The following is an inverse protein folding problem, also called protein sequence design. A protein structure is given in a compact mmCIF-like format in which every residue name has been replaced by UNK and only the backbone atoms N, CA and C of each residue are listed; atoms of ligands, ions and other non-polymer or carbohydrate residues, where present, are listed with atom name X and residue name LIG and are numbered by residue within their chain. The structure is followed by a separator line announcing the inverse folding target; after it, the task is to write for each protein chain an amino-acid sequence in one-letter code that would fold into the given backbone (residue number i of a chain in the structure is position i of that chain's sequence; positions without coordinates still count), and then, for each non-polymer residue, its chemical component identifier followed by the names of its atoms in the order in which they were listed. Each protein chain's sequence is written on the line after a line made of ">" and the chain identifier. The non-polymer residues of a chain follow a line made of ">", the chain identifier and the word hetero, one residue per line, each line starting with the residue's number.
data_IF_811078712812
#
_entry.id   IF_811078712812
#
_cell.length_a   1.000
_cell.length_b   1.000
_cell.length_c   1.000
_cell.angle_alpha   90.00
_cell.angle_beta   90.00
_cell.angle_gamma   90.00
#
_symmetry.space_group_name_H-M   'P 1'
#
loop_
_entity.id
_entity.type
_entity.pdbx_description
1 polymer ?
#
# COMPACT_ATOMS: atom_id res chain seq x y z
N UNK A 1 5.62 -2.66 0.97
CA UNK A 1 6.06 -3.72 2.27
C UNK A 1 5.39 -4.62 2.35
N UNK A 2 5.42 -5.79 2.91
CA UNK A 2 4.54 -6.36 3.27
C UNK A 2 2.79 -6.65 4.18
N UNK A 3 1.95 -7.39 3.70
CA UNK A 3 0.89 -6.64 4.82
C UNK A 3 0.75 -6.36 6.06
N UNK A 4 1.72 -7.42 7.03
CA UNK A 4 2.03 -7.00 8.41
C UNK A 4 2.08 -5.52 8.54
N UNK A 5 3.22 -5.22 8.14
CA UNK A 5 3.59 -3.64 8.12
C UNK A 5 3.19 -2.98 7.94
N UNK A 6 2.18 -3.01 6.51
CA UNK A 6 0.91 -2.06 6.37
C UNK A 6 -0.11 -1.92 7.70
N UNK A 7 -0.41 -2.94 8.17
CA UNK A 7 -1.48 -3.88 9.02
C UNK A 7 -0.83 -2.82 10.62
N UNK A 8 0.64 -3.07 11.01
CA UNK A 8 1.18 -2.02 12.00
C UNK A 8 0.94 -0.74 12.43
N UNK A 9 1.35 0.05 10.73
CA UNK A 9 1.04 1.58 10.49
C UNK A 9 -0.05 2.06 10.94
N UNK A 10 -1.10 1.13 10.57
CA UNK A 10 -2.89 1.39 10.28
C UNK A 10 -2.95 1.42 11.96
N UNK A 11 -2.41 -0.04 12.51
CA UNK A 11 -2.86 0.58 13.58
C UNK A 11 -2.06 1.26 14.67
N UNK A 12 -0.62 2.09 14.29
CA UNK A 12 -0.32 3.04 15.16
C UNK A 12 -0.60 4.45 14.74
N UNK A 13 -1.58 4.10 13.39
CA UNK A 13 -2.28 5.98 13.09
C UNK A 13 -3.52 6.11 14.11
N UNK A 14 -4.36 4.53 14.03
CA UNK A 14 -5.44 4.44 14.85
C UNK A 14 -4.98 4.87 16.28
N UNK A 15 -4.02 4.11 17.17
CA UNK A 15 -3.53 4.28 18.72
C UNK A 15 -2.79 5.56 18.36
N UNK A 16 -2.23 6.45 17.86
CA UNK A 16 -1.78 7.54 18.44
C UNK A 16 -2.99 8.58 17.78
N UNK A 17 -3.85 8.67 17.53
CA UNK A 17 -5.03 9.62 17.62
C UNK A 17 -5.37 10.08 18.84
N UNK A 18 -5.95 10.99 19.22
CA UNK A 18 -6.21 11.72 20.49
C UNK A 18 -7.47 11.16 20.86
N UNK A 19 -8.36 10.92 20.26
CA UNK A 19 -9.28 10.06 20.64
C UNK A 19 -9.19 9.01 21.28
N UNK A 20 -10.02 8.19 21.87
CA UNK A 20 -10.37 6.97 22.48
C UNK A 20 -10.90 6.04 21.33
N UNK A 21 -10.16 5.54 20.61
CA UNK A 21 -10.95 4.45 19.31
C UNK A 21 -12.02 3.15 20.11
N UNK A 22 -13.31 2.76 19.01
CA UNK A 22 -13.09 1.43 19.46
C UNK A 22 -12.74 0.38 19.12
N UNK A 23 -12.97 -0.63 19.12
CA UNK A 23 -12.31 -1.65 18.41
C UNK A 23 -12.71 -1.96 17.22
N UNK A 24 -14.12 -1.37 16.41
CA UNK A 24 -14.36 -1.59 15.45
C UNK A 24 -14.11 -0.29 14.47
N UNK A 25 -13.50 0.69 15.13
CA UNK A 25 -13.18 2.18 13.92
C UNK A 25 -11.54 1.37 14.28
N UNK A 26 -10.70 1.00 15.23
CA UNK A 26 -9.63 0.72 14.76
C UNK A 26 -9.56 -0.70 13.90
N UNK A 27 -9.76 -1.86 13.83
CA UNK A 27 -10.17 -2.36 12.44
C UNK A 27 -10.08 -2.27 11.58
N UNK A 28 -11.56 -0.95 10.99
CA UNK A 28 -11.65 -0.24 10.20
C UNK A 28 -10.39 0.15 9.44
N UNK A 29 -10.36 0.99 10.41
CA UNK A 29 -8.73 1.83 9.80
C UNK A 29 -7.39 0.77 9.58
N UNK A 30 -6.98 -0.45 10.35
CA UNK A 30 -6.24 -1.04 10.01
C UNK A 30 -7.06 -2.22 8.73
N UNK A 31 -7.79 -2.45 8.60
CA UNK A 31 -8.15 -2.99 7.22
C UNK A 31 -8.37 -2.24 6.27
N UNK A 32 -8.35 -0.71 6.19
CA UNK A 32 -8.14 0.16 4.96
C UNK A 32 -6.49 0.12 4.79
N UNK A 33 -5.92 0.57 5.76
CA UNK A 33 -4.43 0.13 5.91
C UNK A 33 -3.49 -1.15 4.80
N UNK A 34 -4.55 -1.87 4.32
CA UNK A 34 -4.35 -2.99 3.78
C UNK A 34 -5.08 -3.18 2.51
N UNK A 35 -6.01 -2.14 2.34
CA UNK A 35 -6.89 -2.52 1.02
C UNK A 35 -6.61 -2.65 -0.48
N UNK A 36 -5.40 -2.15 -0.40
CA UNK A 36 -4.60 -1.84 -2.03
C UNK A 36 -4.16 -3.23 -2.00
N UNK A 37 -3.44 -4.32 -0.53
CA UNK A 37 -2.77 -5.42 -1.41
C UNK A 37 -3.68 -6.76 -1.21
N UNK A 38 -4.83 -6.29 -1.16
CA UNK A 38 -6.07 -7.31 -1.70
C UNK A 38 -6.28 -8.37 -2.87
N UNK A 39 -5.72 -7.48 -3.63
CA UNK A 39 -5.09 -8.28 -5.00
C UNK A 39 -3.53 -9.23 -4.66
N UNK A 40 -3.00 -8.74 -3.76
CA UNK A 40 -1.46 -9.52 -3.88
C UNK A 40 -1.76 -11.16 -3.93
N UNK A 41 -2.76 -11.38 -2.69
CA UNK A 41 -3.71 -12.55 -2.66
C UNK A 41 -3.63 -13.60 -3.62
N UNK A 42 -4.90 -12.90 -4.47
CA UNK A 42 -5.31 -13.50 -5.78
C UNK A 42 -4.35 -13.43 -6.97
N UNK A 43 -3.69 -12.74 -6.68
CA UNK A 43 -2.49 -12.46 -7.74
C UNK A 43 -1.31 -13.49 -7.65
N UNK A 44 -1.01 -13.54 -6.66
CA UNK A 44 0.02 -14.81 -6.24
C UNK A 44 -0.59 -16.31 -6.37
N UNK A 45 -2.34 -16.82 -6.45
CA UNK A 45 -2.42 -18.07 -6.81
C UNK A 45 -2.64 -17.82 -8.33
N UNK A 46 -3.05 -16.79 -8.91
CA UNK A 46 -2.26 -16.57 -10.13
C UNK A 46 -1.08 -16.98 -10.76
N UNK A 47 -0.18 -17.01 -10.02
CA UNK A 47 1.37 -17.42 -10.50
C UNK A 47 2.10 -15.96 -10.31
N UNK A 48 1.59 -14.78 -10.10
CA UNK A 48 2.41 -13.41 -10.42
C UNK A 48 2.84 -13.78 -8.95
N UNK A 49 4.26 -12.98 -9.40
CA UNK A 49 4.98 -12.81 -7.81
C UNK A 49 4.32 -11.64 -7.32
N UNK A 50 4.80 -11.44 -6.08
CA UNK A 50 4.12 -10.83 -4.87
C UNK A 50 4.24 -9.15 -5.02
N UNK A 51 5.72 -9.30 -5.57
CA UNK A 51 6.03 -7.76 -5.66
C UNK A 51 5.48 -6.96 -7.20
N UNK A 52 4.91 -8.23 -8.16
CA UNK A 52 3.95 -7.68 -9.33
C UNK A 52 3.11 -6.61 -9.17
N UNK A 53 2.17 -6.83 -7.91
CA UNK A 53 0.77 -6.50 -7.45
C UNK A 53 0.92 -5.10 -8.17
N UNK A 54 1.91 -4.24 -7.90
CA UNK A 54 2.15 -3.13 -7.78
C UNK A 54 2.30 -2.31 -9.36
N UNK A 55 2.37 -3.63 -10.28
CA UNK A 55 1.85 -2.50 -11.52
C UNK A 55 0.85 -2.72 -11.69
N UNK A 56 -0.12 -3.20 -11.20
CA UNK A 56 -1.89 -2.88 -11.51
C UNK A 56 -2.30 -1.53 -10.86
N UNK A 57 -3.40 -1.46 -11.63
CA UNK A 57 -3.85 -0.11 -10.79
C UNK A 57 -4.25 0.19 -9.64
N UNK A 58 -4.11 -0.90 -8.61
CA UNK A 58 -4.24 -1.10 -7.58
C UNK A 58 -3.65 0.34 -6.55
N UNK A 59 -2.32 0.24 -7.11
CA UNK A 59 -1.63 0.71 -6.13
C UNK A 59 -1.13 2.28 -6.69
N UNK A 60 -2.60 3.26 -6.69
CA UNK A 60 -2.18 4.62 -7.28
C UNK A 60 -3.18 5.62 -6.86
N UNK A 61 -2.67 6.75 -6.59
CA UNK A 61 -3.42 7.82 -5.54
C UNK A 61 -4.82 8.07 -5.65
N UNK A 62 -5.16 7.91 -7.11
CA UNK A 62 -6.79 7.88 -7.85
C UNK A 62 -7.58 6.84 -7.14
N UNK A 63 -7.17 5.62 -6.77
CA UNK A 63 -7.15 4.17 -6.62
C UNK A 63 -7.77 4.48 -5.29
N UNK A 64 -6.98 4.93 -4.07
CA UNK A 64 -6.72 5.12 -2.81
C UNK A 64 -8.35 6.14 -2.66
N UNK A 65 -8.20 7.37 -3.79
CA UNK A 65 -9.67 8.67 -3.45
C UNK A 65 -11.16 7.70 -3.40
N UNK A 66 -10.84 6.80 -4.89
CA UNK A 66 -12.15 5.70 -5.09
C UNK A 66 -12.44 4.54 -3.48
N UNK A 67 -11.41 4.03 -3.30
CA UNK A 67 -11.19 3.29 -2.14
C UNK A 67 -11.96 3.99 -1.04
N UNK A 68 -11.26 5.15 -0.50
CA UNK A 68 -11.91 6.34 0.37
C UNK A 68 -13.10 6.53 0.43
N UNK A 69 -13.41 6.87 -0.78
CA UNK A 69 -15.24 7.17 -1.01
C UNK A 69 -15.98 6.16 -0.71
N UNK A 70 -15.53 4.87 -1.70
CA UNK A 70 -16.13 3.62 -0.88
C UNK A 70 -16.36 3.34 0.70
N UNK A 71 -15.61 3.49 1.10
CA UNK A 71 -15.52 3.24 2.43
C UNK A 71 -16.39 4.45 2.85
N UNK A 72 -16.25 5.40 3.15
CA UNK A 72 -17.39 7.21 3.27
C UNK A 72 -18.55 6.97 3.00
N UNK A 73 -19.02 5.85 1.95
CA UNK A 73 -20.45 6.37 1.68
C UNK A 73 -21.08 5.06 2.14
N UNK A 74 -20.61 3.56 2.30
CA UNK A 74 -20.58 2.59 2.83
C UNK A 74 -20.86 2.54 4.89
N UNK A 75 -20.42 3.52 4.85
CA UNK A 75 -20.18 3.33 6.72
C UNK A 75 -19.92 4.70 7.26
N UNK A 76 -20.39 6.47 6.65
CA UNK A 76 -21.00 7.33 6.99
C UNK A 76 -21.71 7.74 8.28
N UNK A 77 -22.51 6.68 7.95
CA UNK A 77 -23.34 6.48 9.51
C UNK A 77 -23.23 5.75 10.50
N UNK A 78 -22.17 5.12 10.41
CA UNK A 78 -21.88 3.96 11.40
C UNK A 78 -20.64 4.67 12.40
N UNK A 79 -19.82 5.13 11.87
CA UNK A 79 -18.37 6.37 12.09
C UNK A 79 -18.52 7.42 12.21
N UNK A 80 -17.96 8.31 12.98
CA UNK A 80 -17.75 9.69 13.08
C UNK A 80 -17.20 9.68 11.74
N UNK A 81 -16.74 11.69 11.65
CA UNK A 81 -16.06 11.90 10.81
C UNK A 81 -14.74 11.71 10.75
N UNK A 82 -14.09 12.15 11.59
CA UNK A 82 -12.72 11.80 12.04
C UNK A 82 -12.07 10.64 11.72
N UNK A 83 -12.91 9.66 11.73
CA UNK A 83 -12.24 7.99 11.45
C UNK A 83 -11.88 8.10 9.59
N UNK A 84 -12.67 8.73 9.20
CA UNK A 84 -12.61 8.91 7.70
C UNK A 84 -11.08 9.43 7.45
N UNK A 85 -11.03 10.46 8.56
CA UNK A 85 -9.70 11.17 7.69
C UNK A 85 -8.23 10.18 8.60
N UNK A 86 -8.94 9.07 9.52
CA UNK A 86 -7.76 7.99 10.07
C UNK A 86 -7.71 7.25 8.98
N UNK A 87 -8.51 7.05 8.19
CA UNK A 87 -9.04 5.82 6.95
C UNK A 87 -8.21 6.90 5.80
N UNK A 88 -8.18 7.81 5.64
CA UNK A 88 -7.82 8.53 4.36
C UNK A 88 -6.03 8.37 4.98
N UNK A 89 -5.78 8.64 5.55
CA UNK A 89 -4.56 8.86 5.97
C UNK A 89 -3.76 7.54 6.22
N UNK A 90 -4.37 5.98 6.51
CA UNK A 90 -4.07 5.03 6.55
C UNK A 90 -3.86 4.37 5.10
N UNK A 91 -4.37 4.67 4.39
CA UNK A 91 -4.74 4.60 2.69
C UNK A 91 -3.30 5.30 2.08
N UNK A 92 -3.30 6.72 2.23
CA UNK A 92 -1.89 7.45 2.15
C UNK A 92 -0.28 6.85 3.08
N UNK A 93 -0.74 6.57 4.19
CA UNK A 93 0.16 5.92 4.38
C UNK A 93 0.93 4.79 3.68
N UNK A 94 -0.17 3.67 3.42
CA UNK A 94 0.19 2.67 2.47
C UNK A 94 0.85 3.12 1.25
N UNK A 95 0.58 4.13 0.78
CA UNK A 95 1.34 4.12 -0.62
C UNK A 95 2.57 4.77 -0.69
N UNK A 96 2.86 5.72 0.33
CA UNK A 96 3.87 6.28 1.12
C UNK A 96 5.19 5.21 1.34
N UNK A 97 4.71 4.41 2.00
CA UNK A 97 5.59 3.52 2.02
C UNK A 97 6.06 2.18 1.35
N UNK A 98 4.97 2.08 0.42
CA UNK A 98 5.15 1.35 -0.66
C UNK A 98 6.56 1.72 -1.15
N UNK A 99 6.49 2.91 -1.57
CA UNK A 99 7.47 3.97 -2.33
C UNK A 99 8.85 4.48 -1.48
N UNK A 100 8.26 3.96 -0.27
CA UNK A 100 10.02 4.88 0.71
C UNK A 100 11.34 4.46 0.68
N UNK A 101 11.78 3.32 -0.49
CA UNK A 101 12.78 3.47 -0.85
C UNK A 101 13.37 4.24 -1.71
N UNK A 102 12.12 4.45 -3.38
CA UNK A 102 12.44 5.50 -4.34
C UNK A 102 12.46 6.80 -3.48
N UNK A 103 11.89 6.95 -2.66
CA UNK A 103 12.07 8.61 -2.14
C UNK A 103 13.24 9.12 -1.57
N UNK A 104 14.28 7.40 -0.95
CA UNK A 104 15.20 7.37 -0.19
C UNK A 104 16.54 7.50 -1.16
N UNK A 105 16.07 7.02 -2.69
CA UNK A 105 16.46 7.01 -3.54
C UNK A 105 16.96 8.55 -4.48
N UNK A 106 15.91 9.26 -4.78
CA UNK A 106 15.69 10.95 -5.12
C UNK A 106 16.62 12.16 -4.00
N UNK A 107 16.76 11.28 -2.87
CA UNK A 107 17.28 11.97 -1.48
C UNK A 107 18.89 11.35 -1.74
N UNK A 108 19.27 10.33 -2.42
CA UNK A 108 20.57 10.09 -2.92
C UNK A 108 21.01 8.73 -1.67
N UNK A 109 20.01 8.58 -0.67
CA UNK A 109 20.48 7.49 0.69
C UNK A 109 20.37 5.93 0.46
N UNK A 110 19.99 6.10 -1.19
CA UNK A 110 19.40 4.66 -1.73
C UNK A 110 19.95 4.29 -3.29
N UNK A 111 20.52 3.29 -3.32
CA UNK A 111 20.68 3.32 -4.84
C UNK A 111 19.76 2.75 -5.92
N UNK A 112 19.01 3.53 -7.21
CA UNK A 112 18.56 2.46 -8.06
C UNK A 112 17.39 1.72 -7.91
N UNK A 113 16.51 2.66 -6.78
CA UNK A 113 15.39 2.00 -6.81
C UNK A 113 14.29 2.57 -7.51
N UNK A 114 13.46 1.66 -8.59
CA UNK A 114 12.05 2.28 -9.24
C UNK A 114 10.85 2.44 -8.31
N UNK A 115 10.36 3.54 -8.34
CA UNK A 115 8.94 3.69 -7.51
C UNK A 115 8.23 2.37 -7.99
N UNK A 116 7.30 2.06 -7.17
CA UNK A 116 6.42 1.11 -6.81
C UNK A 116 4.84 1.57 -7.17
N UNK A 117 4.02 2.96 -6.64
CA UNK A 117 3.62 3.46 -6.74
C UNK A 117 3.23 4.60 -8.36
N UNK A 118 2.13 4.14 -8.81
CA UNK A 118 2.28 5.78 -10.22
C UNK A 118 1.60 6.74 -9.53
N UNK A 119 2.38 7.50 -9.06
CA UNK A 119 1.42 8.75 -8.64
C UNK A 119 0.77 9.76 -9.49
N UNK A 120 1.02 9.69 -10.53
CA UNK A 120 0.61 10.73 -11.63
C UNK A 120 -0.39 9.82 -12.56
N UNK A 121 -1.07 8.64 -12.08
CA UNK A 121 -2.01 7.78 -12.98
C UNK A 121 -3.28 9.31 -12.60
N UNK A 122 -4.32 9.02 -13.80
CA UNK A 122 -4.31 8.00 -14.78
C UNK A 122 -3.02 8.75 -16.19
N UNK A 123 -2.45 10.31 -15.65
CA UNK A 123 -1.31 10.70 -16.63
C UNK A 123 -0.30 9.80 -17.28
N UNK A 124 -0.07 9.05 -16.26
CA UNK A 124 1.37 8.18 -16.63
C UNK A 124 1.04 6.77 -16.30
N UNK A 125 1.07 5.93 -17.30
CA UNK A 125 1.18 4.15 -17.18
C UNK A 125 2.60 3.37 -16.79
N UNK A 126 2.48 2.64 -15.80
CA UNK A 126 3.54 1.96 -15.44
C UNK A 126 3.39 0.39 -16.20
N UNK A 127 4.44 -0.44 -16.84
CA UNK A 127 4.48 -1.33 -17.73
C UNK A 127 5.11 -2.56 -16.79
N UNK A 128 4.47 -3.57 -16.36
CA UNK A 128 5.37 -4.56 -16.33
C UNK A 128 6.45 -5.01 -16.55
N UNK A 129 7.24 -5.11 -16.04
CA UNK A 129 8.80 -5.91 -16.51
C UNK A 129 8.29 -7.16 -17.45
N UNK A 130 8.40 -7.23 -18.45
CA UNK A 130 8.34 -8.64 -19.99
C UNK A 130 8.30 -10.04 -19.13
N UNK A 131 9.41 -9.89 -18.48
CA UNK A 131 9.61 -11.10 -17.49
C UNK A 131 9.35 -10.87 -16.15
N UNK A 132 8.45 -11.95 -15.26
CA UNK A 132 8.50 -11.90 -14.14
C UNK A 132 9.53 -12.74 -13.67
N UNK A 133 10.46 -12.25 -12.41
CA UNK A 133 11.41 -12.39 -11.76
C UNK A 133 10.69 -13.80 -11.32
N UNK A 134 11.11 -14.95 -10.92
CA UNK A 134 10.30 -15.46 -10.24
C UNK A 134 10.69 -15.63 -8.37
N UNK A 135 10.00 -16.33 -7.19
CA UNK A 135 10.30 -16.20 -5.92
C UNK A 135 12.05 -16.03 -5.55
N UNK A 136 12.24 -17.68 -6.75
CA UNK A 136 13.68 -18.36 -6.58
C UNK A 136 14.51 -16.89 -6.97
N UNK A 137 14.50 -16.43 -8.45
CA UNK A 137 15.33 -15.67 -9.00
C UNK A 137 15.46 -14.07 -7.82
N UNK A 138 14.15 -13.84 -7.08
CA UNK A 138 14.63 -12.15 -6.56
C UNK A 138 15.01 -12.83 -5.26
N UNK A 139 15.03 -14.03 -4.49
CA UNK A 139 15.65 -14.49 -3.31
C UNK A 139 17.07 -14.64 -3.31
N UNK A 140 17.63 -15.49 -4.96
CA UNK A 140 18.75 -15.11 -5.46
C UNK A 140 19.59 -14.03 -5.38
N UNK A 141 19.01 -12.94 -5.68
CA UNK A 141 19.60 -11.11 -5.80
C UNK A 141 19.63 -10.99 -4.34
N UNK A 142 18.68 -11.17 -3.61
CA UNK A 142 18.49 -10.51 -2.30
C UNK A 142 19.51 -11.60 -1.42
N UNK A 143 20.11 -12.84 -1.52
CA UNK A 143 21.10 -13.58 -0.69
C UNK A 143 22.31 -13.25 -1.22
N UNK A 144 22.22 -13.19 -2.55
CA UNK A 144 23.82 -13.27 -3.15
C UNK A 144 24.28 -12.19 -3.97
N UNK A 145 23.34 -11.25 -4.12
CA UNK A 145 23.94 -10.38 -5.32
C UNK A 145 23.42 -8.55 -4.85
N UNK A 146 22.74 -8.75 -3.63
CA UNK A 146 22.43 -7.71 -3.05
C UNK A 146 23.67 -6.76 -2.71
N UNK A 147 24.58 -5.71 -2.39
CA UNK A 147 25.66 -5.30 -2.27
C UNK A 147 25.62 -5.29 -0.20
#
# INVERSE_FOLDING_TARGET
>A
MLPFGHTAVGYLIAKKSRQKLTLKEIVLVVVAANIFDLDFFLLTILGITGGQHHYYLGHTPLIGLIYWLIIYLAFRHKFPRQIFVLVALALLSHLVIDDFSYWLTLVGLEKDVSSQVNWFFPFTQKNPPLEPLTNCEVLKIYLFQAP
#
